data_IF_872291488527
#
_entry.id   IF_872291488527
#
_cell.length_a   1.000
_cell.length_b   1.000
_cell.length_c   1.000
_cell.angle_alpha   90.00
_cell.angle_beta   90.00
_cell.angle_gamma   90.00
#
_symmetry.space_group_name_H-M   'P 1'
#
loop_
_entity.id
_entity.type
_entity.pdbx_description
1 polymer ?
#
# COMPACT_ATOMS: atom_id res chain seq x y z
N UNK A 1 -21.62 -9.92 5.86
CA UNK A 1 -19.89 -9.50 5.35
C UNK A 1 -19.45 -8.93 5.88
N UNK A 2 -19.46 -7.39 5.42
CA UNK A 2 -18.77 -6.07 6.01
C UNK A 2 -19.87 -5.36 6.87
N UNK A 3 -20.83 -5.66 7.15
CA UNK A 3 -22.04 -5.14 8.15
C UNK A 3 -21.39 -5.93 9.52
N UNK A 4 -21.22 -7.68 9.35
CA UNK A 4 -21.14 -7.97 10.45
C UNK A 4 -19.84 -7.65 11.06
N UNK A 5 -18.27 -7.48 10.35
CA UNK A 5 -17.55 -6.87 10.87
C UNK A 5 -17.70 -6.04 11.53
N UNK A 6 -18.42 -4.71 10.94
CA UNK A 6 -18.10 -3.14 11.80
C UNK A 6 -19.63 -3.79 13.22
N UNK A 7 -19.76 -4.44 13.67
CA UNK A 7 -20.67 -5.05 14.68
C UNK A 7 -19.94 -5.51 15.35
N UNK A 8 -18.68 -6.07 15.09
CA UNK A 8 -17.95 -6.54 16.24
C UNK A 8 -16.23 -5.62 15.91
N UNK A 9 -16.22 -4.73 15.64
CA UNK A 9 -15.33 -3.61 15.89
C UNK A 9 -15.42 -2.81 17.27
N UNK A 10 -14.54 -2.73 17.75
CA UNK A 10 -14.61 -2.10 18.79
C UNK A 10 -14.65 -0.43 18.48
N UNK A 11 -15.30 0.28 19.26
CA UNK A 11 -15.89 2.33 19.20
C UNK A 11 -14.70 2.81 18.58
N UNK A 12 -13.70 2.43 19.00
CA UNK A 12 -12.98 3.15 18.69
C UNK A 12 -12.20 3.09 17.22
N UNK A 13 -12.55 2.14 16.46
CA UNK A 13 -12.12 1.62 15.31
C UNK A 13 -13.14 2.77 14.57
N UNK A 14 -12.17 2.92 13.44
CA UNK A 14 -13.00 3.45 12.12
C UNK A 14 -13.75 2.41 11.50
N UNK A 15 -15.01 2.88 11.26
CA UNK A 15 -15.95 1.72 10.73
C UNK A 15 -15.33 1.04 9.17
N UNK A 16 -15.37 -0.05 8.73
CA UNK A 16 -14.84 -0.45 7.34
C UNK A 16 -16.12 -0.14 6.29
N UNK A 17 -15.52 0.63 5.48
CA UNK A 17 -16.07 0.87 4.21
C UNK A 17 -16.13 0.62 3.39
N UNK A 18 -17.11 -0.22 2.54
CA UNK A 18 -17.00 -0.68 1.47
C UNK A 18 -18.02 -0.71 -0.16
N UNK A 19 -17.34 -0.27 -1.26
CA UNK A 19 -17.81 0.31 -2.77
C UNK A 19 -17.50 -1.23 -3.19
N UNK A 20 -18.61 -1.39 -4.04
CA UNK A 20 -18.70 -2.46 -5.04
C UNK A 20 -18.66 -1.07 -6.73
N UNK A 21 -17.99 -2.17 -7.95
CA UNK A 21 -17.99 -1.18 -9.34
C UNK A 21 -18.20 -2.10 -10.05
N UNK A 22 -18.91 -2.34 -10.84
CA UNK A 22 -18.74 -3.24 -12.18
C UNK A 22 -17.87 -3.05 -13.10
N UNK A 23 -16.85 -2.02 -13.20
CA UNK A 23 -15.52 -2.22 -13.99
C UNK A 23 -14.35 -2.70 -13.20
N UNK A 24 -13.80 -3.75 -13.61
CA UNK A 24 -12.84 -4.82 -13.11
C UNK A 24 -11.73 -4.01 -13.60
N UNK A 25 -10.94 -3.97 -12.66
CA UNK A 25 -9.06 -4.06 -12.53
C UNK A 25 -8.35 -3.01 -11.32
N UNK A 26 -7.38 -3.36 -11.09
CA UNK A 26 -6.45 -2.25 -9.84
C UNK A 26 -7.03 -0.93 -9.64
N UNK A 27 -6.68 -0.23 -10.93
CA UNK A 27 -6.68 1.26 -11.55
C UNK A 27 -8.26 1.77 -10.86
N UNK A 28 -8.69 1.34 -11.49
CA UNK A 28 -10.19 1.43 -11.33
C UNK A 28 -10.99 1.53 -9.40
N UNK A 29 -10.69 0.11 -9.33
CA UNK A 29 -10.97 -0.02 -7.60
C UNK A 29 -10.05 1.16 -6.83
N UNK A 30 -8.81 1.66 -7.10
CA UNK A 30 -8.39 2.89 -6.67
C UNK A 30 -8.84 4.17 -6.45
N UNK A 31 -8.63 4.35 -8.00
CA UNK A 31 -9.90 5.35 -8.19
C UNK A 31 -10.91 5.73 -7.50
N UNK A 32 -11.89 4.56 -7.08
CA UNK A 32 -13.55 4.80 -6.66
C UNK A 32 -13.37 4.19 -5.71
N UNK A 33 -12.20 4.02 -4.84
CA UNK A 33 -11.97 4.05 -3.16
C UNK A 33 -11.43 5.79 -2.62
N UNK A 34 -10.92 6.51 -3.82
CA UNK A 34 -10.43 7.83 -3.96
C UNK A 34 -10.97 8.95 -3.86
N UNK A 35 -12.36 8.80 -4.20
CA UNK A 35 -13.50 9.41 -4.73
C UNK A 35 -14.33 9.54 -3.22
N UNK A 36 -13.96 8.06 -1.96
CA UNK A 36 -14.68 8.21 -0.98
C UNK A 36 -14.18 8.50 0.21
N UNK A 37 -12.53 8.78 -0.02
CA UNK A 37 -11.92 8.78 1.20
C UNK A 37 -12.28 10.27 2.07
N UNK A 38 -11.94 10.41 3.23
CA UNK A 38 -12.04 11.29 4.03
C UNK A 38 -11.00 12.90 3.46
N UNK A 39 -11.60 13.92 3.01
CA UNK A 39 -10.47 14.68 2.59
C UNK A 39 -9.34 15.37 3.69
N UNK A 40 -10.17 15.11 4.95
CA UNK A 40 -8.69 15.83 5.96
C UNK A 40 -7.51 14.67 6.19
N UNK A 41 -7.65 13.36 5.16
CA UNK A 41 -6.60 12.33 5.41
C UNK A 41 -5.46 12.98 4.58
N UNK A 42 -4.40 13.07 5.44
CA UNK A 42 -3.12 13.58 4.67
C UNK A 42 -2.32 12.47 4.22
N UNK A 43 -2.41 10.96 4.71
CA UNK A 43 -1.65 9.68 4.60
C UNK A 43 -2.91 8.62 3.60
N UNK A 44 -2.59 8.38 2.41
CA UNK A 44 -3.20 7.46 1.98
C UNK A 44 -2.78 5.80 2.05
N UNK A 45 -3.15 4.78 2.64
CA UNK A 45 -2.07 3.95 2.53
C UNK A 45 -2.97 2.44 1.62
N UNK A 46 -2.28 2.14 0.38
CA UNK A 46 -2.93 1.12 -0.56
C UNK A 46 -2.34 -0.30 0.37
N UNK A 47 -3.35 -1.22 -0.07
CA UNK A 47 -3.20 -2.17 0.43
C UNK A 47 -3.99 -4.23 -0.59
N UNK A 48 -2.79 -4.75 -0.67
CA UNK A 48 -3.54 -5.68 -1.53
C UNK A 48 -4.56 -6.98 -1.01
N UNK A 49 -5.69 -7.30 -1.29
CA UNK A 49 -6.21 -8.16 -0.70
C UNK A 49 -5.99 -9.21 0.00
N UNK A 50 -4.81 -9.41 -0.54
CA UNK A 50 -3.78 -11.04 -0.37
C UNK A 50 -2.64 -10.28 0.70
N UNK A 51 -2.06 -9.31 1.28
CA UNK A 51 -1.65 -8.76 1.90
C UNK A 51 -1.81 -8.71 3.47
N UNK A 52 -0.90 -9.29 4.51
CA UNK A 52 -1.08 -9.58 6.04
C UNK A 52 -0.33 -8.80 6.54
N UNK A 53 -0.24 -7.80 7.30
CA UNK A 53 0.56 -6.87 8.01
C UNK A 53 0.87 -7.45 9.29
N UNK A 54 2.27 -7.37 9.36
CA UNK A 54 2.95 -7.11 11.02
C UNK A 54 2.49 -6.13 11.94
N UNK A 55 1.93 -6.28 13.08
CA UNK A 55 1.76 -5.39 13.82
C UNK A 55 2.39 -3.58 14.24
N UNK A 56 3.59 -3.51 13.86
CA UNK A 56 4.41 -2.56 13.85
C UNK A 56 4.20 -1.83 11.99
N UNK A 57 3.41 -2.92 11.45
CA UNK A 57 3.82 -2.23 10.01
C UNK A 57 3.21 -0.53 9.50
N UNK A 58 1.75 -0.41 10.00
CA UNK A 58 1.59 1.20 9.82
C UNK A 58 2.61 2.25 10.80
N UNK A 59 2.82 1.45 11.80
CA UNK A 59 3.66 2.85 12.50
C UNK A 59 4.91 3.29 11.99
N UNK A 60 5.75 1.95 11.36
CA UNK A 60 7.16 2.27 10.47
C UNK A 60 6.90 2.83 8.97
N UNK A 61 5.68 2.35 8.56
CA UNK A 61 5.52 3.40 7.10
C UNK A 61 5.39 4.42 7.32
N UNK A 62 4.94 5.29 8.67
CA UNK A 62 4.20 6.95 8.79
C UNK A 62 5.57 7.25 8.93
N UNK A 63 6.40 6.81 9.99
CA UNK A 63 7.55 7.50 10.25
C UNK A 63 8.49 8.46 9.22
N UNK A 64 8.76 7.97 7.85
CA UNK A 64 9.64 8.99 6.55
C UNK A 64 8.43 9.99 6.67
N UNK A 65 7.18 9.98 7.01
CA UNK A 65 6.90 11.17 6.46
C UNK A 65 6.44 12.13 7.61
N UNK A 66 6.84 12.19 8.62
CA UNK A 66 7.05 12.63 9.95
C UNK A 66 8.43 13.21 10.19
N UNK A 67 9.22 12.59 9.49
CA UNK A 67 10.54 13.24 9.59
C UNK A 67 10.54 14.21 8.13
N UNK A 68 10.10 13.94 7.36
CA UNK A 68 10.63 14.87 6.23
C UNK A 68 9.71 14.87 5.50
N UNK A 69 9.04 16.13 5.26
CA UNK A 69 7.55 17.18 4.34
C UNK A 69 7.83 16.61 2.77
N UNK A 70 9.04 16.60 2.54
CA UNK A 70 9.66 16.05 0.86
C UNK A 70 9.11 14.80 0.42
N UNK A 71 9.08 13.81 1.58
CA UNK A 71 8.30 12.03 0.91
C UNK A 71 7.10 12.15 0.45
N UNK A 72 7.15 11.73 -0.89
CA UNK A 72 5.70 11.43 -1.22
C UNK A 72 5.43 9.84 -1.34
N UNK A 73 6.07 9.01 -0.88
CA UNK A 73 5.41 7.70 -0.79
C UNK A 73 6.60 6.85 0.11
N UNK A 74 6.11 5.79 0.51
CA UNK A 74 7.07 4.85 1.51
C UNK A 74 6.45 3.70 1.45
N UNK A 75 6.99 2.51 1.03
CA UNK A 75 6.74 1.00 0.73
C UNK A 75 7.68 0.31 2.27
N UNK A 76 6.71 -1.05 2.34
CA UNK A 76 7.74 -2.02 3.27
C UNK A 76 8.55 -3.05 2.34
N UNK A 77 9.24 -3.42 3.27
CA UNK A 77 10.47 -4.81 2.90
C UNK A 77 9.00 -6.06 2.86
N UNK A 78 8.64 -6.32 1.70
CA UNK A 78 7.66 -7.22 1.38
C UNK A 78 8.41 -8.82 1.20
N UNK A 79 7.44 -9.54 2.01
CA UNK A 79 8.04 -10.83 1.93
C UNK A 79 6.95 -12.04 1.61
N UNK A 80 7.33 -13.36 0.74
CA UNK A 80 6.36 -14.17 0.39
C UNK A 80 5.93 -14.88 2.16
N UNK A 81 4.18 -14.69 2.45
CA UNK A 81 3.98 -16.21 2.95
C UNK A 81 4.46 -17.81 2.43
N UNK A 82 5.04 -18.40 3.81
CA UNK A 82 5.45 -19.70 3.33
C UNK A 82 6.25 -19.54 1.86
N UNK A 83 7.81 -19.14 2.04
CA UNK A 83 8.62 -19.19 0.61
C UNK A 83 8.70 -20.77 0.06
N UNK A 84 8.65 -21.73 1.09
CA UNK A 84 9.16 -22.91 0.87
C UNK A 84 8.11 -23.91 0.23
N UNK A 85 6.47 -23.57 0.21
CA UNK A 85 6.06 -24.65 -0.51
C UNK A 85 6.20 -24.89 -1.64
N UNK A 86 6.89 -24.20 -2.44
CA UNK A 86 7.10 -24.65 -4.13
C UNK A 86 8.60 -24.11 -4.35
N UNK A 87 8.94 -24.78 -5.17
CA UNK A 87 10.61 -24.33 -5.70
C UNK A 87 9.96 -22.99 -6.55
N UNK A 88 8.95 -22.74 -7.11
CA UNK A 88 8.76 -21.28 -7.57
C UNK A 88 8.55 -19.99 -6.69
N UNK A 89 7.98 -20.44 -5.52
CA UNK A 89 7.33 -19.62 -4.92
C UNK A 89 8.94 -19.29 -3.84
N UNK A 90 10.25 -19.99 -3.73
CA UNK A 90 10.94 -19.74 -3.48
C UNK A 90 11.96 -18.52 -3.78
N UNK A 91 11.99 -19.55 -4.84
CA UNK A 91 12.47 -18.46 -6.38
C UNK A 91 12.21 -17.16 -6.45
N UNK A 92 10.70 -17.06 -6.02
CA UNK A 92 9.83 -15.61 -6.25
C UNK A 92 10.56 -14.85 -4.83
N UNK A 93 10.72 -15.45 -3.76
CA UNK A 93 11.22 -15.17 -2.49
C UNK A 93 12.09 -14.73 -2.26
N UNK A 94 13.49 -15.05 -3.38
CA UNK A 94 14.50 -14.97 -3.45
C UNK A 94 15.03 -13.37 -4.11
N UNK A 95 13.93 -13.48 -4.95
CA UNK A 95 13.82 -12.22 -6.13
C UNK A 95 13.57 -11.00 -5.47
N UNK A 96 12.24 -10.97 -4.36
CA UNK A 96 11.38 -10.52 -3.47
C UNK A 96 12.73 -9.97 -2.26
N UNK A 97 13.64 -11.09 -1.67
CA UNK A 97 14.87 -10.44 -0.72
C UNK A 97 15.72 -9.79 -1.79
N UNK A 98 16.39 -9.98 -2.62
CA UNK A 98 17.28 -9.25 -3.50
C UNK A 98 17.06 -8.22 -4.13
N UNK A 99 15.52 -7.93 -4.02
CA UNK A 99 15.25 -6.40 -4.37
C UNK A 99 14.67 -5.23 -2.93
N UNK A 100 14.25 -5.91 -2.09
CA UNK A 100 14.36 -5.36 -0.88
C UNK A 100 15.61 -5.04 -0.10
N UNK A 101 16.40 -6.39 0.16
CA UNK A 101 17.52 -6.04 1.22
C UNK A 101 18.78 -5.17 0.14
N UNK A 102 18.55 -5.32 -1.11
CA UNK A 102 19.78 -5.00 -2.58
C UNK A 102 19.39 -3.90 -2.94
N UNK A 103 18.74 -3.45 -3.85
CA UNK A 103 18.48 -2.75 -4.08
C UNK A 103 17.53 -0.98 -4.00
N UNK A 104 16.44 -1.72 -3.69
CA UNK A 104 15.77 -0.37 -2.56
C UNK A 104 16.59 -0.18 -1.11
N UNK A 105 17.14 -0.86 -0.55
CA UNK A 105 17.95 -0.23 0.57
C UNK A 105 19.03 0.23 0.18
N UNK A 106 19.70 0.21 -0.90
CA UNK A 106 20.62 0.59 -1.39
C UNK A 106 20.27 2.02 -2.00
N UNK A 107 19.21 1.93 -2.32
CA UNK A 107 18.33 3.32 -3.07
C UNK A 107 18.15 4.62 -1.91
N UNK A 108 17.18 3.70 -0.65
CA UNK A 108 16.78 4.45 0.26
C UNK A 108 17.96 5.32 0.83
N UNK A 109 18.96 5.26 1.08
CA UNK A 109 19.94 5.68 2.13
C UNK A 109 20.28 6.97 1.05
N UNK A 110 19.71 7.52 -0.28
CA UNK A 110 19.71 8.84 -0.91
C UNK A 110 18.30 9.01 -0.69
N UNK A 111 17.30 8.56 -0.01
CA UNK A 111 16.03 9.04 -0.33
C UNK A 111 15.34 8.95 -0.92
N UNK A 112 15.66 8.30 -1.76
CA UNK A 112 14.68 7.55 -3.14
C UNK A 112 14.45 5.92 -3.48
N UNK A 113 13.33 5.89 -4.19
CA UNK A 113 13.38 4.22 -4.66
C UNK A 113 12.98 4.50 -6.60
N UNK A 114 13.08 3.66 -7.51
CA UNK A 114 13.19 4.26 -8.62
C UNK A 114 11.69 3.40 -9.11
N UNK A 115 10.70 2.52 -8.06
CA UNK A 115 9.83 2.10 -8.11
C UNK A 115 8.91 1.77 -6.88
N UNK A 116 7.68 1.94 -6.77
CA UNK A 116 7.01 1.44 -4.84
C UNK A 116 7.00 0.27 -5.06
N UNK A 117 6.76 -0.78 -4.66
CA UNK A 117 6.12 -2.33 -4.85
C UNK A 117 4.75 -2.17 -4.51
N UNK A 118 3.61 -2.29 -5.46
CA UNK A 118 2.61 -2.11 -5.32
C UNK A 118 1.52 -3.38 -4.13
N UNK A 119 2.31 -4.10 -3.47
CA UNK A 119 1.68 -4.84 -1.99
C UNK A 119 0.91 -3.94 -1.04
N UNK A 120 2.18 -2.89 -0.49
CA UNK A 120 1.41 -2.45 0.29
C UNK A 120 2.60 -0.65 0.35
N UNK A 121 1.93 0.46 -0.22
CA UNK A 121 2.52 1.60 -0.22
C UNK A 121 1.86 2.53 0.05
N UNK A 122 2.20 3.29 1.33
CA UNK A 122 1.48 4.65 1.53
C UNK A 122 2.13 6.02 0.78
N UNK A 123 1.18 6.74 0.72
CA UNK A 123 1.25 8.08 0.03
C UNK A 123 0.79 9.25 0.75
N UNK A 124 1.66 10.41 0.43
CA UNK A 124 0.78 11.34 0.46
C UNK A 124 -0.13 11.50 -0.55
N UNK A 125 -1.63 11.71 0.52
CA UNK A 125 -3.55 11.49 -0.80
C UNK A 125 -3.41 12.63 -1.49
N UNK A 126 -2.81 13.59 -1.47
CA UNK A 126 -2.51 14.61 -2.49
C UNK A 126 -2.17 14.57 -3.72
N UNK A 127 -1.39 13.28 -3.57
CA UNK A 127 -0.61 13.06 -4.60
C UNK A 127 -0.99 12.27 -5.47
N UNK A 128 -2.24 11.24 -4.87
CA UNK A 128 -2.57 10.56 -5.37
C UNK A 128 -3.96 11.11 -6.34
N UNK A 129 -4.38 12.32 -5.49
CA UNK A 129 -5.57 13.04 -6.36
C UNK A 129 -4.77 13.65 -7.69
N UNK A 130 -3.77 14.34 -7.30
CA UNK A 130 -3.09 14.77 -8.46
C UNK A 130 -3.14 14.29 -9.34
N UNK A 131 -2.70 13.42 -9.55
CA UNK A 131 -2.37 12.77 -10.68
C UNK A 131 -3.00 11.08 -11.21
N UNK A 132 -4.09 11.30 -10.46
CA UNK A 132 -5.30 9.93 -10.73
C UNK A 132 -5.90 9.94 -11.89
N UNK A 133 -6.02 11.74 -12.48
CA UNK A 133 -6.65 11.82 -13.87
C UNK A 133 -5.41 10.50 -15.13
N UNK A 134 -4.03 11.25 -14.93
CA UNK A 134 -2.88 10.70 -15.63
C UNK A 134 -3.09 9.04 -15.77
N UNK A 135 -2.75 9.07 -13.95
CA UNK A 135 -3.32 7.15 -13.93
C UNK A 135 -4.01 6.49 -14.44
N UNK A 136 -5.42 6.63 -14.82
CA UNK A 136 -6.15 6.16 -15.21
C UNK A 136 -6.09 6.29 -16.93
N UNK A 137 -5.47 7.29 -17.58
CA UNK A 137 -5.25 7.38 -18.81
C UNK A 137 -3.67 7.02 -19.42
N UNK A 138 -2.87 6.69 -18.36
CA UNK A 138 -1.46 5.70 -19.33
C UNK A 138 -1.70 4.76 -20.11
N UNK A 139 -1.20 4.65 -21.07
CA UNK A 139 -0.95 4.30 -22.52
C UNK A 139 -0.17 2.79 -21.96
#
# INVERSE_FOLDING_TARGET
LCVDFNRNLPICFTPIQHYYTPVAGKRNGIRVAMEHINPNSDITVLVDSDTVWTEDTLSELLKPFACDQKIGGVTTRQKILDPDRKLVTMFANLLEEIRAEGTMKAMSVTGKVGCLPGRTIAFRTQILKDVMYDFMNET
#
